data_IF_794324334844
#
_entry.id   IF_794324334844
#
_cell.length_a   1.000
_cell.length_b   1.000
_cell.length_c   1.000
_cell.angle_alpha   90.00
_cell.angle_beta   90.00
_cell.angle_gamma   90.00
#
_symmetry.space_group_name_H-M   'P 1'
#
loop_
_entity.id
_entity.type
_entity.pdbx_description
1 polymer ?
#
# COMPACT_ATOMS: atom_id res chain seq x y z
N UNK A 1 31.57 -44.33 14.76
CA UNK A 1 31.46 -42.98 14.57
C UNK A 1 30.43 -42.35 15.31
N UNK A 2 30.93 -41.14 15.59
CA UNK A 2 30.60 -40.19 17.04
C UNK A 2 29.42 -39.96 16.94
N UNK A 3 28.15 -40.53 17.80
CA UNK A 3 27.02 -40.30 17.73
C UNK A 3 26.83 -38.77 17.67
N UNK A 4 27.64 -37.67 18.28
CA UNK A 4 27.92 -36.56 18.28
C UNK A 4 27.78 -35.58 17.13
N UNK A 5 28.63 -36.32 16.30
CA UNK A 5 28.47 -36.05 14.96
C UNK A 5 27.47 -35.78 13.74
N UNK A 6 26.67 -37.19 14.45
CA UNK A 6 25.61 -37.32 13.82
C UNK A 6 24.40 -36.49 14.11
N UNK A 7 24.34 -36.06 15.21
CA UNK A 7 23.06 -35.37 15.64
C UNK A 7 23.61 -33.85 15.51
N UNK A 8 24.51 -33.44 15.21
CA UNK A 8 24.96 -32.41 14.95
C UNK A 8 25.06 -31.98 13.22
N UNK A 9 25.10 -33.31 12.46
CA UNK A 9 24.81 -33.23 11.00
C UNK A 9 23.48 -33.03 10.43
N UNK A 10 22.81 -33.75 11.24
CA UNK A 10 20.73 -33.90 11.22
C UNK A 10 20.61 -32.40 11.77
N UNK A 11 21.14 -31.52 12.49
CA UNK A 11 20.86 -30.30 13.18
C UNK A 11 21.02 -29.33 12.27
N UNK A 12 21.79 -29.50 11.69
CA UNK A 12 22.32 -28.45 10.57
C UNK A 12 21.45 -28.31 9.29
N UNK A 13 21.56 -29.93 8.66
CA UNK A 13 19.83 -30.11 7.86
C UNK A 13 18.83 -29.48 8.16
N UNK A 14 18.37 -29.83 9.18
CA UNK A 14 16.80 -29.39 9.99
C UNK A 14 16.85 -27.70 9.59
N UNK A 15 17.99 -27.26 9.91
CA UNK A 15 18.27 -25.98 10.60
C UNK A 15 18.32 -25.47 9.25
N UNK A 16 19.19 -25.91 7.46
CA UNK A 16 18.65 -25.65 6.45
C UNK A 16 17.72 -25.59 5.62
N UNK A 17 16.78 -26.73 5.90
CA UNK A 17 15.76 -27.41 5.50
C UNK A 17 14.70 -26.11 5.68
N UNK A 18 14.67 -26.15 6.88
CA UNK A 18 13.76 -24.53 7.81
C UNK A 18 14.31 -23.01 7.05
N UNK A 19 15.54 -22.87 6.83
CA UNK A 19 15.81 -21.88 6.17
C UNK A 19 15.10 -21.48 4.87
N UNK A 20 16.00 -22.94 4.27
CA UNK A 20 15.10 -22.81 2.94
C UNK A 20 12.82 -22.82 2.80
N UNK A 21 12.44 -23.29 3.24
CA UNK A 21 10.77 -23.41 3.55
C UNK A 21 10.68 -21.69 4.14
N UNK A 22 11.77 -20.84 5.08
CA UNK A 22 11.26 -19.82 5.06
C UNK A 22 11.39 -19.15 3.85
N UNK A 23 12.46 -19.29 3.19
CA UNK A 23 13.08 -18.22 2.25
C UNK A 23 11.54 -18.29 0.60
N UNK A 24 11.14 -19.76 0.84
CA UNK A 24 9.87 -20.01 -0.25
C UNK A 24 8.55 -19.42 0.20
N UNK A 25 8.45 -19.36 1.60
CA UNK A 25 7.37 -18.89 1.94
C UNK A 25 6.98 -17.48 1.38
N UNK A 26 8.53 -16.52 1.57
CA UNK A 26 8.78 -15.15 0.98
C UNK A 26 8.77 -15.01 -0.69
N UNK A 27 7.97 -15.56 -0.98
CA UNK A 27 7.43 -15.40 -2.18
C UNK A 27 6.48 -13.89 -2.23
N UNK A 28 6.97 -12.91 -3.18
CA UNK A 28 6.54 -11.72 -2.96
C UNK A 28 4.92 -11.91 -2.79
N UNK A 29 4.13 -11.52 -2.43
CA UNK A 29 2.36 -11.47 -2.26
C UNK A 29 2.24 -10.81 -4.11
N UNK A 30 2.28 -11.30 -4.73
CA UNK A 30 2.06 -10.50 -6.03
C UNK A 30 0.57 -9.89 -6.01
N UNK A 31 0.41 -8.95 -6.17
CA UNK A 31 -0.75 -8.19 -5.99
C UNK A 31 -2.22 -8.47 -7.29
N UNK A 32 -3.34 -8.38 -6.66
CA UNK A 32 -4.68 -9.05 -7.92
C UNK A 32 -4.79 -7.10 -9.08
N UNK A 33 -3.84 -7.42 -9.57
CA UNK A 33 -3.76 -6.55 -10.42
C UNK A 33 -4.91 -6.14 -11.35
N UNK A 34 -5.44 -6.75 -11.90
CA UNK A 34 -6.66 -6.28 -12.24
C UNK A 34 -7.71 -5.83 -11.46
N UNK A 35 -7.66 -6.46 -10.03
CA UNK A 35 -9.11 -5.62 -9.27
C UNK A 35 -8.76 -4.82 -8.88
N UNK A 36 -7.41 -3.93 -8.74
CA UNK A 36 -6.78 -2.63 -8.59
C UNK A 36 -7.03 -2.02 -9.32
N UNK A 37 -6.91 -2.38 -10.81
CA UNK A 37 -7.29 -1.30 -12.06
C UNK A 37 -8.42 -1.11 -11.88
N UNK A 38 -9.82 -1.74 -11.77
CA UNK A 38 -11.04 -1.99 -11.56
C UNK A 38 -11.43 -1.01 -10.77
N UNK A 39 -10.79 -0.98 -9.32
CA UNK A 39 -11.02 0.02 -7.91
C UNK A 39 -10.76 0.93 -8.71
N UNK A 40 -9.39 1.70 -8.93
CA UNK A 40 -8.95 2.68 -9.49
C UNK A 40 -9.69 3.42 -10.45
N UNK A 41 -9.99 2.38 -11.36
CA UNK A 41 -10.66 3.46 -12.14
C UNK A 41 -12.67 4.07 -11.35
N UNK A 42 -13.05 2.88 -11.38
CA UNK A 42 -13.94 2.91 -10.97
C UNK A 42 -14.55 4.54 -9.37
N UNK A 43 -12.80 4.29 -8.78
CA UNK A 43 -12.67 5.60 -7.66
C UNK A 43 -12.47 6.93 -8.45
N UNK A 44 -11.49 6.38 -9.57
CA UNK A 44 -11.14 8.31 -10.57
C UNK A 44 -12.72 8.94 -11.32
N UNK A 45 -13.75 7.30 -11.37
CA UNK A 45 -14.95 8.16 -11.90
C UNK A 45 -15.94 8.63 -10.94
N UNK A 46 -15.63 8.18 -9.66
CA UNK A 46 -16.40 8.96 -8.49
C UNK A 46 -16.50 10.15 -8.42
N UNK A 47 -15.20 10.78 -8.89
CA UNK A 47 -14.74 12.24 -9.17
C UNK A 47 -15.46 13.52 -10.32
N UNK A 48 -16.80 13.53 -9.78
CA UNK A 48 -17.40 14.49 -10.33
C UNK A 48 -17.57 16.05 -10.14
N UNK A 49 -16.97 17.59 -11.65
CA UNK A 49 -16.90 18.36 -10.96
C UNK A 49 -18.21 19.38 -10.75
N UNK A 50 -19.44 18.85 -10.83
CA UNK A 50 -20.83 19.30 -10.47
C UNK A 50 -21.08 18.85 -8.89
N UNK A 51 -20.41 17.63 -8.74
CA UNK A 51 -20.79 16.92 -7.39
C UNK A 51 -19.88 17.48 -6.29
N UNK A 52 -19.90 18.43 -5.27
CA UNK A 52 -18.91 18.93 -4.26
C UNK A 52 -18.62 17.20 -3.08
N UNK A 53 -19.43 17.21 -3.27
CA UNK A 53 -19.68 15.73 -1.94
C UNK A 53 -18.77 14.63 -2.58
N UNK A 54 -18.60 14.76 -3.45
CA UNK A 54 -18.04 13.65 -4.33
C UNK A 54 -16.08 13.96 -4.03
N UNK A 55 -15.84 14.78 -3.95
CA UNK A 55 -14.38 15.58 -4.12
C UNK A 55 -13.37 14.68 -2.36
N UNK A 56 -14.47 14.44 -1.19
CA UNK A 56 -13.95 13.88 -0.40
C UNK A 56 -14.04 12.60 -0.15
N UNK A 57 -15.10 11.81 -0.80
CA UNK A 57 -15.19 10.25 -1.00
C UNK A 57 -14.59 9.51 -2.00
N UNK A 58 -13.96 10.45 -2.93
CA UNK A 58 -12.68 9.91 -4.01
C UNK A 58 -11.81 9.67 -3.25
N UNK A 59 -11.14 10.94 -2.70
CA UNK A 59 -9.99 11.05 -1.74
C UNK A 59 -9.56 10.13 -0.51
N UNK A 60 -10.87 9.59 0.22
CA UNK A 60 -10.79 8.76 1.29
C UNK A 60 -10.62 7.48 0.25
N UNK A 61 -11.83 7.10 -0.56
CA UNK A 61 -11.62 5.94 -1.19
C UNK A 61 -10.18 5.44 -2.09
N UNK A 62 -9.45 6.68 -2.72
CA UNK A 62 -8.38 6.26 -3.37
C UNK A 62 -7.01 5.78 -1.79
N UNK A 63 -7.30 6.79 -0.99
CA UNK A 63 -6.06 6.59 0.07
C UNK A 63 -6.25 4.86 0.58
N UNK A 64 -7.73 4.82 0.98
CA UNK A 64 -8.04 3.18 1.51
C UNK A 64 -7.31 2.47 0.35
N UNK A 65 -7.74 2.35 -1.02
CA UNK A 65 -7.20 1.46 -1.92
C UNK A 65 -5.49 1.12 -1.84
N UNK A 66 -5.20 2.68 -1.79
CA UNK A 66 -3.31 2.27 -1.26
C UNK A 66 -2.88 1.53 -0.33
N UNK A 67 -3.78 2.30 1.10
CA UNK A 67 -3.16 1.69 2.26
C UNK A 67 -3.79 -0.30 2.68
N UNK A 68 -4.61 -0.75 1.64
CA UNK A 68 -4.43 -1.91 1.40
C UNK A 68 -3.76 -2.60 0.04
N UNK A 69 -2.61 -2.26 -0.65
CA UNK A 69 -1.43 -2.45 -1.37
C UNK A 69 -0.93 -2.58 -0.52
N UNK A 70 -0.06 -1.69 0.32
CA UNK A 70 0.55 -1.53 1.09
C UNK A 70 0.88 -2.71 2.16
N UNK A 71 -0.76 -2.89 2.72
CA UNK A 71 -1.20 -4.22 3.50
C UNK A 71 -0.43 -5.71 3.10
N UNK A 72 -0.96 -5.41 1.54
CA UNK A 72 -1.24 -6.30 1.08
C UNK A 72 0.46 -7.10 0.27
N UNK A 73 1.29 -5.88 0.24
CA UNK A 73 2.35 -6.06 -0.37
C UNK A 73 3.28 -6.06 0.84
N UNK A 74 2.55 -6.16 2.48
CA UNK A 74 3.52 -7.01 3.57
C UNK A 74 4.28 -5.69 4.20
N UNK A 75 4.03 -4.54 3.89
CA UNK A 75 4.57 -3.17 4.31
C UNK A 75 4.39 -3.01 5.95
N UNK A 76 4.73 -3.08 7.11
CA UNK A 76 4.88 -3.37 8.45
C UNK A 76 4.42 -1.50 8.60
N UNK A 77 3.51 -1.64 10.02
CA UNK A 77 3.33 -0.23 10.30
C UNK A 77 1.42 -0.57 10.31
N UNK A 78 1.02 0.58 12.00
CA UNK A 78 -0.44 0.20 12.45
C UNK A 78 -1.00 1.17 11.47
N UNK A 79 -0.42 2.23 11.13
CA UNK A 79 -1.15 3.38 10.67
C UNK A 79 -0.85 3.59 8.99
N UNK A 80 -1.31 3.61 8.37
CA UNK A 80 -0.71 4.13 6.59
C UNK A 80 0.72 4.73 6.57
N UNK A 81 0.65 5.98 7.09
CA UNK A 81 1.46 6.73 6.96
C UNK A 81 2.52 5.94 7.96
N UNK A 82 2.77 4.69 8.58
CA UNK A 82 3.53 3.86 8.84
C UNK A 82 4.08 3.11 7.84
N UNK A 83 3.42 2.74 7.30
CA UNK A 83 3.48 1.83 6.23
C UNK A 83 4.22 2.39 4.98
N UNK A 84 3.56 3.98 4.84
CA UNK A 84 4.21 4.95 3.82
C UNK A 84 5.59 5.09 4.34
N UNK A 85 6.03 5.32 5.18
CA UNK A 85 7.81 5.49 5.92
C UNK A 85 8.10 4.00 5.64
N UNK A 86 7.81 2.85 5.96
CA UNK A 86 8.45 1.67 5.96
C UNK A 86 8.39 1.72 4.31
N UNK A 87 7.59 1.54 3.20
CA UNK A 87 7.76 1.22 1.93
C UNK A 87 8.31 2.79 1.45
N UNK A 88 9.11 3.94 1.88
CA UNK A 88 9.63 5.06 1.25
C UNK A 88 10.04 4.85 0.22
N UNK A 89 11.02 4.10 0.18
CA UNK A 89 11.94 3.48 -1.78
C UNK A 89 11.21 3.05 -2.32
N UNK A 90 9.84 2.73 -2.30
CA UNK A 90 8.98 2.19 -3.37
C UNK A 90 8.59 3.44 -4.25
N UNK A 91 8.51 4.90 -3.70
CA UNK A 91 7.46 5.52 -4.57
C UNK A 91 8.58 6.54 -5.24
N UNK A 92 8.18 6.95 -6.05
CA UNK A 92 8.92 7.63 -7.23
C UNK A 92 8.35 9.34 -6.55
N UNK A 93 7.65 9.28 -6.56
CA UNK A 93 7.07 10.68 -5.70
C UNK A 93 6.78 11.38 -4.20
N UNK A 94 7.39 10.31 -2.85
CA UNK A 94 7.07 10.46 -1.84
C UNK A 94 6.52 11.89 -1.17
N UNK A 95 6.66 13.06 -2.14
CA UNK A 95 6.07 14.35 -1.30
C UNK A 95 4.53 14.28 -1.88
N UNK A 96 4.46 13.68 -2.81
CA UNK A 96 2.88 13.79 -3.55
C UNK A 96 2.44 13.09 -2.79
N UNK A 97 2.41 11.66 -2.46
CA UNK A 97 2.10 10.66 -1.99
C UNK A 97 1.48 11.22 -0.16
N UNK A 98 2.48 11.71 0.31
CA UNK A 98 2.09 12.20 1.59
C UNK A 98 1.38 13.16 1.82
N UNK A 99 1.32 14.24 0.62
CA UNK A 99 0.55 15.55 0.72
C UNK A 99 -0.66 15.24 0.75
N UNK A 100 -1.48 14.09 -0.25
CA UNK A 100 -2.89 13.68 -0.62
C UNK A 100 -2.89 13.06 0.82
N UNK A 101 -2.05 12.26 1.61
CA UNK A 101 -2.48 11.14 2.96
C UNK A 101 -2.61 12.26 3.93
N UNK A 102 -2.29 13.24 3.71
CA UNK A 102 -2.60 14.87 4.85
C UNK A 102 -3.68 15.03 4.39
N UNK A 103 -3.60 15.63 2.69
CA UNK A 103 -5.43 16.39 2.19
C UNK A 103 -6.59 14.67 3.19
N UNK A 104 -6.28 13.54 2.66
CA UNK A 104 -6.92 12.79 3.86
C UNK A 104 -7.54 12.61 5.30
N UNK A 105 -6.67 12.80 5.69
CA UNK A 105 -6.55 13.39 7.14
C UNK A 105 -6.73 14.24 7.66
N UNK A 106 -7.07 15.70 7.44
CA UNK A 106 -7.93 17.03 6.89
C UNK A 106 -9.20 16.19 7.17
N UNK A 107 -10.15 15.77 6.00
CA UNK A 107 -11.33 15.16 5.55
C UNK A 107 -12.01 14.18 6.50
N UNK A 108 -10.84 13.65 7.30
CA UNK A 108 -11.34 12.66 8.43
C UNK A 108 -11.24 13.49 9.77
N UNK A 109 -10.61 14.07 9.80
CA UNK A 109 -10.61 15.00 11.49
C UNK A 109 -10.98 16.03 11.47
N UNK A 110 -11.36 16.83 10.23
CA UNK A 110 -12.07 18.00 10.37
C UNK A 110 -13.55 18.16 9.63
N UNK A 111 -14.63 18.53 10.23
CA UNK A 111 -15.80 18.20 9.88
C UNK A 111 -16.34 19.58 8.98
N UNK A 112 -15.95 20.65 8.64
CA UNK A 112 -16.20 21.19 7.79
C UNK A 112 -15.11 21.59 6.92
N UNK A 113 -13.85 20.86 6.57
CA UNK A 113 -13.18 20.93 5.44
C UNK A 113 -13.79 21.17 4.05
N UNK A 114 -13.71 22.47 3.02
CA UNK A 114 -14.00 22.58 2.07
C UNK A 114 -12.97 22.24 1.10
N UNK A 115 -12.72 20.72 0.60
CA UNK A 115 -12.03 19.95 -0.75
C UNK A 115 -12.34 20.80 -2.14
N UNK A 116 -11.58 21.10 -2.65
CA UNK A 116 -11.65 21.73 -3.98
C UNK A 116 -11.32 20.70 -4.80
N UNK A 117 -12.27 20.55 -6.02
CA UNK A 117 -11.73 20.12 -7.34
C UNK A 117 -10.78 19.64 -7.40
N UNK A 118 -9.55 20.67 -7.64
CA UNK A 118 -8.54 20.24 -8.13
C UNK A 118 -7.08 19.58 -6.82
N UNK A 119 -7.79 20.20 -5.66
CA UNK A 119 -7.02 19.06 -4.66
C UNK A 119 -7.64 17.65 -4.59
N UNK A 120 -8.80 17.17 -4.91
CA UNK A 120 -9.13 16.31 -4.97
C UNK A 120 -8.35 15.32 -6.19
N UNK A 121 -8.48 15.83 -7.42
CA UNK A 121 -7.85 15.61 -8.62
C UNK A 121 -6.46 15.40 -8.60
N UNK A 122 -6.00 16.11 -8.08
CA UNK A 122 -3.97 16.06 -7.17
C UNK A 122 -4.05 15.03 -6.61
N UNK A 123 -4.70 14.65 -5.47
CA UNK A 123 -4.59 13.87 -4.63
C UNK A 123 -4.67 11.83 -5.36
N UNK A 124 -5.62 12.13 -5.84
CA UNK A 124 -6.15 11.28 -6.75
C UNK A 124 -5.32 10.94 -7.76
N UNK A 125 -4.41 11.94 -8.26
CA UNK A 125 -3.32 11.47 -9.28
C UNK A 125 -2.00 10.93 -8.46
N UNK A 126 -1.84 11.80 -7.09
CA UNK A 126 -0.52 10.98 -6.55
C UNK A 126 -0.56 9.70 -6.23
N UNK A 127 -2.02 8.97 -5.50
CA UNK A 127 -2.75 7.97 -5.37
C UNK A 127 -2.68 6.78 -6.25
N UNK A 128 -3.01 7.25 -8.01
CA UNK A 128 -2.38 6.15 -8.97
C UNK A 128 -0.94 6.11 -9.02
N UNK A 129 -0.70 7.41 -8.75
CA UNK A 129 0.94 6.98 -9.18
C UNK A 129 1.50 6.37 -8.05
N UNK A 130 1.06 6.14 -6.84
CA UNK A 130 1.44 5.25 -5.53
C UNK A 130 0.92 3.85 -6.08
N UNK A 131 -0.05 3.85 -6.98
CA UNK A 131 -0.32 2.22 -7.17
C UNK A 131 0.71 1.84 -8.19
N UNK A 132 0.81 2.77 -9.16
CA UNK A 132 2.08 1.95 -10.35
C UNK A 132 3.20 2.01 -9.61
N UNK A 133 3.95 2.66 -8.94
CA UNK A 133 4.99 2.38 -8.17
C UNK A 133 4.88 1.11 -7.33
N UNK A 134 3.79 0.97 -7.00
CA UNK A 134 3.43 -0.10 -5.57
C UNK A 134 2.70 -1.43 -6.53
N UNK A 135 3.66 -1.57 -8.10
CA UNK A 135 3.03 -2.33 -8.73
C UNK A 135 1.69 -3.11 -9.10
N UNK A 136 0.38 -2.49 -8.30
CA UNK A 136 -0.77 -2.50 -7.99
C UNK A 136 -1.72 -1.82 -9.22
N UNK A 137 -1.31 -1.63 -10.31
CA UNK A 137 -2.02 -0.86 -11.33
C UNK A 137 -1.02 -0.84 -12.58
#
# INVERSE_FOLDING_TARGET
MNYTLILFLAAVIILGAIMLIFANLKSGRHLDVDRYRVKCLSIEQQLKADEPSSYQLAVLNADKLVDQALRERGLKGKTMGERMQCGATLFSDRNGIWTAHKLRNTIAHEPEVQVTYDQARYALSCFRKALKDLGAI
#
